data_IF_708840277277
#
_entry.id   IF_708840277277
#
_cell.length_a   1.000
_cell.length_b   1.000
_cell.length_c   1.000
_cell.angle_alpha   90.00
_cell.angle_beta   90.00
_cell.angle_gamma   90.00
#
_symmetry.space_group_name_H-M   'P 1'
#
loop_
_entity.id
_entity.type
_entity.pdbx_description
1 polymer ?
#
# COMPACT_ATOMS: atom_id res chain seq x y z
N UNK A 1 -28.61 21.73 5.37
CA UNK A 1 -28.02 20.43 4.91
C UNK A 1 -27.00 19.87 5.41
N UNK A 2 -27.09 18.71 6.04
CA UNK A 2 -26.19 17.95 6.92
C UNK A 2 -25.08 16.72 5.87
N UNK A 3 -23.92 17.40 5.83
CA UNK A 3 -22.75 16.69 5.57
C UNK A 3 -22.42 15.09 5.47
N UNK A 4 -23.21 14.76 4.42
CA UNK A 4 -23.04 13.17 4.81
C UNK A 4 -21.75 12.30 4.97
N UNK A 5 -21.14 12.95 3.44
CA UNK A 5 -19.44 12.04 2.72
C UNK A 5 -18.90 13.12 2.22
N UNK A 6 -17.89 13.25 2.15
CA UNK A 6 -16.75 13.77 0.93
C UNK A 6 -16.32 12.45 0.26
N UNK A 7 -16.76 12.68 -0.67
CA UNK A 7 -16.12 11.47 -1.78
C UNK A 7 -14.60 12.15 -2.72
N UNK A 8 -13.77 11.15 -2.15
CA UNK A 8 -12.47 11.99 -3.77
C UNK A 8 -12.22 10.49 -5.14
N UNK A 9 -12.58 11.24 -6.31
CA UNK A 9 -12.64 9.95 -7.39
C UNK A 9 -11.95 10.17 -7.90
N UNK A 10 -10.78 9.16 -8.13
CA UNK A 10 -9.56 9.02 -9.24
C UNK A 10 -10.06 8.86 -10.27
N UNK A 11 -10.41 9.67 -11.52
CA UNK A 11 -10.31 9.05 -12.94
C UNK A 11 -9.44 8.66 -13.65
N UNK A 12 -8.89 7.42 -14.48
CA UNK A 12 -8.16 7.49 -15.16
C UNK A 12 -8.32 6.24 -16.69
N UNK A 13 -7.97 6.74 -17.74
CA UNK A 13 -8.01 5.43 -18.67
C UNK A 13 -7.33 4.66 -18.08
N UNK A 14 -8.08 3.29 -18.12
CA UNK A 14 -7.23 2.25 -17.93
C UNK A 14 -6.21 1.60 -18.75
N UNK A 15 -6.04 2.35 -20.06
CA UNK A 15 -4.82 1.74 -20.71
C UNK A 15 -3.62 2.54 -19.87
N UNK A 16 -3.50 3.92 -19.17
CA UNK A 16 -2.37 4.50 -18.67
C UNK A 16 -1.47 4.01 -17.55
N UNK A 17 -2.68 3.01 -17.01
CA UNK A 17 -2.47 2.04 -15.98
C UNK A 17 -2.17 0.82 -16.10
N UNK A 18 -1.47 0.41 -17.33
CA UNK A 18 -1.42 -1.00 -17.78
C UNK A 18 0.77 -0.98 -17.65
N UNK A 19 1.18 0.18 -17.78
CA UNK A 19 2.62 0.48 -17.54
C UNK A 19 3.00 0.94 -15.92
N UNK A 20 3.95 0.19 -15.45
CA UNK A 20 4.09 0.69 -13.84
C UNK A 20 4.81 2.14 -13.80
N UNK A 21 5.18 2.70 -14.65
CA UNK A 21 5.88 4.02 -14.46
C UNK A 21 4.39 4.60 -14.46
N UNK A 22 3.58 5.26 -15.34
CA UNK A 22 2.37 5.80 -15.53
C UNK A 22 1.83 5.39 -14.61
N UNK A 23 1.51 4.00 -14.00
CA UNK A 23 0.53 3.87 -12.72
C UNK A 23 1.34 4.37 -11.43
N UNK A 24 2.69 4.39 -11.34
CA UNK A 24 3.32 5.30 -10.34
C UNK A 24 3.22 6.66 -10.26
N UNK A 25 3.13 7.20 -11.50
CA UNK A 25 3.13 8.39 -11.88
C UNK A 25 1.57 8.84 -11.53
N UNK A 26 0.33 8.18 -11.58
CA UNK A 26 -0.92 8.71 -10.96
C UNK A 26 -1.31 8.41 -9.43
N UNK A 27 -0.60 7.10 -9.16
CA UNK A 27 -0.58 6.89 -7.57
C UNK A 27 0.12 8.14 -7.01
N UNK A 28 1.20 8.89 -7.49
CA UNK A 28 1.75 9.59 -7.00
C UNK A 28 1.30 11.17 -6.94
N UNK A 29 0.38 11.25 -7.93
CA UNK A 29 -0.28 12.63 -7.96
C UNK A 29 -1.28 12.73 -6.76
N UNK A 30 -2.35 11.22 -6.54
CA UNK A 30 -3.80 11.21 -5.75
C UNK A 30 -2.43 10.85 -4.01
N UNK A 31 -1.65 10.46 -4.21
CA UNK A 31 -0.60 10.50 -2.55
C UNK A 31 -0.43 12.18 -2.15
N UNK A 32 0.10 12.65 -3.00
CA UNK A 32 0.16 14.34 -3.02
C UNK A 32 -0.77 14.83 -2.46
N UNK A 33 -1.88 14.60 -3.58
CA UNK A 33 -3.41 15.17 -2.75
C UNK A 33 -3.70 14.88 -1.62
N UNK A 34 -3.78 13.22 -1.18
CA UNK A 34 -4.14 12.63 0.36
C UNK A 34 -3.66 13.79 1.08
N UNK A 35 -2.25 13.36 0.85
CA UNK A 35 -0.93 14.11 2.21
C UNK A 35 -1.48 15.62 1.79
N UNK A 36 -1.94 16.57 0.83
CA UNK A 36 -2.18 18.09 1.18
C UNK A 36 -3.72 18.14 1.75
N UNK A 37 -4.57 17.19 2.20
CA UNK A 37 -5.89 16.78 2.94
C UNK A 37 -5.45 16.92 4.42
N UNK A 38 -4.43 16.25 4.27
CA UNK A 38 -4.19 15.72 5.77
C UNK A 38 -3.99 16.70 6.27
N UNK A 39 -2.73 17.54 5.62
CA UNK A 39 -1.53 18.79 6.45
C UNK A 39 -2.41 19.78 6.43
N UNK A 40 -2.81 20.05 5.72
CA UNK A 40 -4.14 21.60 4.95
C UNK A 40 -5.06 21.57 4.95
N UNK A 41 -5.88 20.35 4.83
CA UNK A 41 -7.30 20.31 4.84
C UNK A 41 -7.95 21.00 3.70
N UNK A 42 -9.37 21.13 4.34
CA UNK A 42 -10.26 22.31 3.67
C UNK A 42 -10.98 22.71 3.67
N UNK A 43 -11.36 24.64 3.16
CA UNK A 43 -12.53 24.75 3.33
C UNK A 43 -13.54 24.84 2.65
N UNK A 44 -14.72 24.01 3.34
CA UNK A 44 -16.36 24.22 2.55
C UNK A 44 -17.32 25.49 3.17
N UNK A 45 -17.85 25.88 1.71
CA UNK A 45 -18.85 27.16 2.13
C UNK A 45 -19.86 26.91 2.79
N UNK A 46 -20.25 25.60 3.43
CA UNK A 46 -21.14 25.45 4.25
C UNK A 46 -20.75 25.02 5.75
N UNK A 47 -19.72 24.98 6.38
CA UNK A 47 -18.92 24.45 7.40
C UNK A 47 -18.13 26.04 7.76
N UNK A 48 -17.95 26.61 8.31
CA UNK A 48 -17.05 27.42 9.13
C UNK A 48 -16.12 26.61 10.68
N UNK A 49 -14.76 26.58 9.30
CA UNK A 49 -14.05 25.90 10.42
C UNK A 49 -12.92 25.42 8.80
N UNK A 50 -12.33 24.26 9.17
CA UNK A 50 -11.18 23.42 8.55
C UNK A 50 -11.26 22.44 8.67
N UNK A 51 -11.53 21.35 7.32
CA UNK A 51 -11.60 20.14 7.72
C UNK A 51 -11.06 19.40 6.86
N UNK A 52 -9.80 18.57 7.91
CA UNK A 52 -8.77 17.45 8.02
C UNK A 52 -9.21 16.64 7.43
N UNK A 53 -8.33 15.75 7.12
CA UNK A 53 -8.57 14.16 6.61
C UNK A 53 -7.68 13.42 7.07
N UNK A 54 -7.69 12.31 7.66
CA UNK A 54 -7.37 10.86 7.84
C UNK A 54 -7.46 9.69 7.04
N UNK A 55 -6.18 9.65 6.32
CA UNK A 55 -5.69 8.24 5.70
C UNK A 55 -6.26 6.52 6.67
N UNK A 56 -7.15 5.99 6.54
CA UNK A 56 -7.49 4.97 7.28
C UNK A 56 -6.71 3.81 6.46
N UNK A 57 -7.40 3.95 5.61
CA UNK A 57 -7.43 1.42 4.91
C UNK A 57 -7.09 1.98 3.16
N UNK A 58 -6.27 1.07 2.30
CA UNK A 58 -6.51 0.66 1.14
C UNK A 58 -6.94 -0.47 0.54
N UNK A 59 -8.21 -0.20 0.23
CA UNK A 59 -9.03 -1.61 -0.01
C UNK A 59 -9.33 -2.12 -1.41
N UNK A 60 -8.54 -2.79 -1.35
CA UNK A 60 -7.53 -3.46 -2.99
C UNK A 60 -7.74 -5.38 -3.17
N UNK A 61 -8.02 -5.57 -4.12
CA UNK A 61 -8.03 -7.38 -4.64
C UNK A 61 -6.32 -7.73 -4.01
N UNK A 62 -6.17 -8.87 -3.99
CA UNK A 62 -4.86 -9.83 -3.74
C UNK A 62 -4.07 -9.34 -4.47
N UNK A 63 -3.75 -8.93 -5.95
CA UNK A 63 -3.25 -8.49 -6.96
C UNK A 63 -2.66 -7.28 -7.06
N UNK A 64 -3.40 -6.49 -6.69
CA UNK A 64 -3.57 -4.65 -6.68
C UNK A 64 -2.99 -4.48 -4.94
N UNK A 65 -2.96 -5.52 -3.99
CA UNK A 65 -2.45 -4.94 -2.62
C UNK A 65 -1.15 -5.31 -2.57
N UNK A 66 -0.61 -6.95 -3.48
CA UNK A 66 0.57 -7.00 -3.75
C UNK A 66 1.69 -5.96 -4.23
N UNK A 67 1.20 -5.44 -5.46
CA UNK A 67 1.59 -4.63 -6.32
C UNK A 67 2.21 -3.24 -5.76
N UNK A 68 0.50 -2.62 -4.85
CA UNK A 68 0.78 -1.03 -4.31
C UNK A 68 1.55 -1.44 -2.82
N UNK A 69 1.71 -2.86 -2.48
CA UNK A 69 3.04 -2.87 -1.30
C UNK A 69 4.13 -2.98 -1.86
N UNK A 70 4.97 -3.19 -3.08
CA UNK A 70 5.57 -3.39 -3.23
C UNK A 70 6.04 -4.91 -3.59
N UNK A 71 5.65 -5.82 -3.04
CA UNK A 71 5.67 -6.89 -2.60
C UNK A 71 5.75 -7.91 -4.12
N UNK A 72 6.34 -9.41 -4.07
CA UNK A 72 5.98 -10.28 -5.46
C UNK A 72 4.34 -10.65 -5.93
N UNK A 73 3.96 -10.92 -6.99
CA UNK A 73 2.89 -11.09 -7.44
C UNK A 73 2.62 -12.47 -7.77
N UNK A 74 3.27 -13.39 -7.02
CA UNK A 74 3.34 -14.63 -7.22
C UNK A 74 2.90 -15.52 -6.40
N UNK A 75 2.15 -16.41 -5.96
CA UNK A 75 1.84 -16.82 -5.29
C UNK A 75 1.63 -18.43 -4.40
N UNK A 76 2.28 -18.78 -6.08
CA UNK A 76 2.80 -20.30 -6.16
C UNK A 76 3.83 -20.44 -5.23
N UNK A 77 4.99 -19.80 -5.16
CA UNK A 77 6.63 -19.98 -4.54
C UNK A 77 6.71 -18.79 -3.55
N UNK A 78 7.56 -19.65 -2.79
CA UNK A 78 8.29 -18.55 -1.60
C UNK A 78 7.44 -17.99 -0.63
N UNK A 79 8.20 -16.89 -0.43
CA UNK A 79 7.15 -16.18 0.79
C UNK A 79 5.65 -15.16 0.03
N UNK A 80 4.79 -15.50 0.07
CA UNK A 80 3.96 -15.08 -0.68
C UNK A 80 2.57 -13.68 0.38
N UNK A 81 3.26 -13.89 1.55
CA UNK A 81 2.34 -13.28 2.85
C UNK A 81 2.46 -12.00 2.81
N UNK A 82 2.02 -10.59 2.99
CA UNK A 82 1.98 -9.58 2.77
C UNK A 82 1.88 -9.48 4.53
N UNK A 83 1.46 -9.99 5.74
CA UNK A 83 1.65 -9.85 7.16
C UNK A 83 2.50 -10.76 7.56
N UNK A 84 3.03 -11.67 7.02
CA UNK A 84 3.72 -12.69 7.87
C UNK A 84 5.01 -13.27 6.76
N UNK A 85 6.06 -14.06 7.42
CA UNK A 85 7.00 -14.67 6.62
C UNK A 85 6.52 -16.18 6.18
N UNK A 86 5.37 -16.73 6.40
CA UNK A 86 5.11 -18.16 5.99
C UNK A 86 5.58 -18.20 4.20
N UNK A 87 5.99 -19.59 4.32
CA UNK A 87 6.84 -20.41 2.86
C UNK A 87 5.27 -20.95 2.32
N UNK A 88 5.31 -20.97 1.13
CA UNK A 88 4.27 -21.23 0.55
C UNK A 88 4.28 -23.15 0.36
N UNK A 89 5.65 -23.67 0.73
CA UNK A 89 6.04 -25.01 1.38
C UNK A 89 4.68 -25.27 2.43
N UNK A 90 4.65 -24.07 3.17
CA UNK A 90 3.93 -24.74 4.62
C UNK A 90 2.16 -23.74 4.45
N UNK A 91 1.97 -23.30 3.76
CA UNK A 91 0.73 -22.86 3.73
C UNK A 91 -0.55 -23.36 3.85
N UNK A 92 -0.53 -25.23 4.10
CA UNK A 92 -1.35 -25.87 4.30
C UNK A 92 -0.92 -26.03 5.80
N UNK A 93 -0.27 -25.27 6.55
CA UNK A 93 -0.61 -25.78 8.02
C UNK A 93 -1.45 -25.06 8.88
N UNK A 94 -2.14 -25.60 9.66
CA UNK A 94 -3.26 -24.63 10.58
C UNK A 94 -2.56 -23.41 11.33
N UNK A 95 -2.99 -22.16 11.56
CA UNK A 95 -2.54 -21.10 12.19
C UNK A 95 -2.54 -21.67 13.64
N UNK A 96 -3.55 -22.62 14.06
CA UNK A 96 -3.18 -22.66 15.68
C UNK A 96 -2.29 -23.56 16.12
N UNK A 97 -1.33 -24.41 14.81
CA UNK A 97 -0.18 -25.50 15.08
C UNK A 97 1.17 -24.34 14.80
N UNK A 98 1.12 -23.07 14.58
CA UNK A 98 2.19 -22.27 14.23
C UNK A 98 2.11 -21.31 14.51
N UNK A 99 3.20 -20.76 15.35
CA UNK A 99 3.48 -19.13 15.53
C UNK A 99 4.21 -18.20 14.09
N UNK A 100 3.19 -17.94 13.37
CA UNK A 100 4.50 -16.90 11.88
C UNK A 100 4.62 -16.05 12.82
N UNK A 101 6.26 -15.84 12.56
CA UNK A 101 6.81 -14.56 12.10
C UNK A 101 5.61 -13.49 11.34
N UNK A 102 5.14 -12.48 12.22
CA UNK A 102 4.45 -11.18 11.61
C UNK A 102 5.90 -10.36 11.11
N UNK A 103 5.41 -9.80 9.91
CA UNK A 103 6.23 -8.34 9.36
C UNK A 103 5.79 -7.40 10.23
N UNK A 104 6.94 -6.71 10.88
CA UNK A 104 7.34 -5.62 11.54
C UNK A 104 7.79 -4.30 10.28
N UNK A 105 7.62 -2.51 10.60
CA UNK A 105 7.68 -2.30 10.07
C UNK A 105 9.91 -1.99 9.11
N UNK A 106 10.47 -2.38 10.91
CA UNK A 106 11.40 -2.37 11.01
C UNK A 106 12.33 -3.11 9.80
N UNK A 107 11.54 -4.65 10.07
CA UNK A 107 12.00 -5.61 9.44
C UNK A 107 11.50 -5.51 7.67
N UNK A 108 10.44 -4.76 7.42
CA UNK A 108 9.84 -4.48 5.82
C UNK A 108 11.29 -3.92 5.61
N UNK A 109 11.56 -2.30 6.30
CA UNK A 109 12.35 -1.11 5.92
C UNK A 109 14.37 -2.06 5.49
N UNK A 110 14.56 -3.23 6.31
CA UNK A 110 15.71 -3.40 6.46
C UNK A 110 15.78 -4.77 4.95
N UNK A 111 14.88 -5.37 5.08
CA UNK A 111 14.60 -6.05 3.21
C UNK A 111 14.15 -5.12 2.09
N UNK A 112 13.83 -4.50 2.52
CA UNK A 112 13.70 -3.36 1.38
C UNK A 112 15.12 -2.80 1.25
N UNK A 113 15.93 -2.36 1.80
CA UNK A 113 17.40 -1.43 1.61
C UNK A 113 17.97 -3.03 1.15
N UNK A 114 18.22 -4.51 1.25
CA UNK A 114 18.43 -5.38 0.80
C UNK A 114 18.30 -5.62 -0.79
N UNK A 115 16.89 -5.74 -1.13
CA UNK A 115 16.01 -5.61 -2.50
C UNK A 115 16.84 -4.40 -3.07
N UNK A 116 16.71 -2.99 -2.70
CA UNK A 116 17.53 -2.00 -3.73
C UNK A 116 18.95 -2.29 -3.94
N UNK A 117 19.29 -3.00 -3.24
CA UNK A 117 20.99 -3.08 -3.03
C UNK A 117 21.38 -4.04 -3.88
N UNK A 118 21.12 -4.98 -4.03
CA UNK A 118 21.06 -6.48 -4.61
C UNK A 118 20.31 -6.35 -5.88
N UNK A 119 19.19 -5.71 -6.07
CA UNK A 119 17.66 -5.90 -7.48
C UNK A 119 17.19 -7.57 -6.92
N UNK A 120 17.51 -8.49 -5.89
CA UNK A 120 17.00 -9.86 -5.79
C UNK A 120 15.62 -9.54 -4.58
N UNK A 121 14.28 -10.08 -5.29
CA UNK A 121 13.27 -10.36 -4.34
C UNK A 121 14.25 -10.78 -2.69
N UNK A 122 13.86 -10.71 -1.68
CA UNK A 122 13.90 -10.57 -0.21
C UNK A 122 12.39 -10.85 0.87
N UNK A 123 12.26 -11.83 1.31
CA UNK A 123 10.99 -12.05 2.00
C UNK A 123 9.64 -11.82 0.92
N UNK A 124 10.07 -11.92 -0.27
CA UNK A 124 8.46 -11.68 -0.92
C UNK A 124 8.58 -10.16 -1.47
N UNK A 125 9.18 -9.31 -0.65
CA UNK A 125 9.47 -7.42 -1.38
C UNK A 125 10.10 -7.70 -2.44
N UNK A 126 9.84 -7.27 -4.02
CA UNK A 126 10.14 -6.94 -4.72
C UNK A 126 10.64 -5.44 -5.43
N UNK A 127 10.30 -4.46 -4.54
CA UNK A 127 10.42 -3.36 -4.87
C UNK A 127 10.17 -2.31 -3.77
N UNK A 128 9.92 -0.90 -3.54
CA UNK A 128 9.59 0.17 -3.17
C UNK A 128 8.19 0.33 -3.40
N UNK A 129 6.84 0.57 -2.28
CA UNK A 129 5.54 0.42 -2.47
C UNK A 129 5.25 1.89 -2.97
N UNK A 130 4.53 1.72 -3.93
CA UNK A 130 3.51 2.71 -4.53
C UNK A 130 3.14 3.31 -3.49
N UNK A 131 2.76 3.32 -2.21
CA UNK A 131 2.09 4.00 -1.37
C UNK A 131 2.96 4.34 0.10
N UNK A 132 4.44 4.29 -0.47
CA UNK A 132 5.52 4.46 0.90
C UNK A 132 5.49 5.95 0.73
N UNK A 133 5.06 6.80 0.26
CA UNK A 133 5.24 8.54 0.69
C UNK A 133 3.45 9.06 1.28
N UNK A 134 2.69 8.08 2.00
CA UNK A 134 1.64 8.33 1.76
C UNK A 134 2.04 8.59 3.63
N UNK A 135 1.60 9.49 3.92
CA UNK A 135 1.34 9.67 5.64
C UNK A 135 0.68 8.85 6.50
N UNK A 136 1.74 8.57 7.72
CA UNK A 136 0.69 7.07 8.77
C UNK A 136 0.82 5.85 8.06
N UNK A 137 0.86 5.68 6.43
CA UNK A 137 1.33 4.33 5.96
C UNK A 137 2.22 3.85 5.62
N UNK A 138 2.41 1.95 6.27
CA UNK A 138 3.57 0.96 5.90
C UNK A 138 3.08 0.03 5.34
N UNK A 139 3.65 -0.75 4.55
CA UNK A 139 3.19 -1.84 4.09
C UNK A 139 2.78 -3.24 4.50
#
# INVERSE_FOLDING_TARGET
>A
SLLNSINLLGICLSKLLTNSLNRRLYFGAMIKDLNELQQKGLTVSTFTGRLYFVFDLIASDNLAAHDLGGFQKNFNHGHFCRMCYVFYEDKSIPLTNISFLLRTEISHEIHLKQVLKSNISICGINDTSDSSHLIAFHP
#
